data_IF_395399440419
#
_entry.id   IF_395399440419
#
_cell.length_a   1.000
_cell.length_b   1.000
_cell.length_c   1.000
_cell.angle_alpha   90.00
_cell.angle_beta   90.00
_cell.angle_gamma   90.00
#
_symmetry.space_group_name_H-M   'P 1'
#
loop_
_entity.id
_entity.type
_entity.pdbx_description
1 polymer ?
#
# COMPACT_ATOMS: atom_id res chain seq x y z
N UNK A 1 -17.97 -4.39 12.57
CA UNK A 1 -16.89 -4.77 11.48
C UNK A 1 -15.31 -4.96 12.36
N UNK A 2 -14.57 -5.40 11.98
CA UNK A 2 -13.53 -5.66 12.39
C UNK A 2 -12.71 -4.43 11.60
N UNK A 3 -12.09 -2.91 12.01
CA UNK A 3 -11.68 -2.36 11.53
C UNK A 3 -10.02 -1.96 11.27
N UNK A 4 -9.61 -1.57 10.62
CA UNK A 4 -8.26 -1.68 10.49
C UNK A 4 -7.15 -1.24 11.69
N UNK A 5 -7.71 0.07 12.46
CA UNK A 5 -7.42 0.23 13.62
C UNK A 5 -7.73 -0.81 14.95
N UNK A 6 -8.72 -1.88 15.00
CA UNK A 6 -8.84 -3.37 15.52
C UNK A 6 -7.94 -4.22 15.19
N UNK A 7 -7.44 -4.14 14.14
CA UNK A 7 -6.63 -5.05 13.28
C UNK A 7 -5.33 -4.83 14.13
N UNK A 8 -4.68 -3.82 14.13
CA UNK A 8 -3.52 -3.00 14.04
C UNK A 8 -3.34 -3.01 15.24
N UNK A 9 -3.90 -3.04 16.81
CA UNK A 9 -3.28 -3.25 17.95
C UNK A 9 -3.59 -4.44 18.64
N UNK A 10 -3.84 -5.56 17.36
CA UNK A 10 -3.25 -7.05 17.68
C UNK A 10 -1.75 -6.95 16.73
N UNK A 11 -1.45 -6.29 15.77
CA UNK A 11 -0.21 -7.03 15.27
C UNK A 11 1.36 -6.06 15.90
N UNK A 12 1.48 -6.74 17.44
CA UNK A 12 2.16 -6.90 17.98
C UNK A 12 3.91 -7.04 17.59
N UNK A 13 3.70 -8.29 16.57
CA UNK A 13 5.11 -8.38 16.11
C UNK A 13 5.85 -7.93 14.95
N UNK A 14 5.16 -6.68 14.41
CA UNK A 14 5.67 -5.78 13.67
C UNK A 14 6.84 -4.76 14.17
N UNK A 15 7.70 -4.87 13.57
CA UNK A 15 9.04 -3.56 14.18
C UNK A 15 8.31 -2.35 14.06
N UNK A 16 8.47 -1.21 14.72
CA UNK A 16 7.96 0.20 14.78
C UNK A 16 8.46 0.48 13.13
N UNK A 17 9.51 0.37 12.93
CA UNK A 17 9.91 1.14 11.32
C UNK A 17 9.47 -0.07 10.49
N UNK A 18 9.23 -1.13 10.03
CA UNK A 18 8.27 -2.20 9.34
C UNK A 18 6.55 -1.42 9.12
N UNK A 19 6.32 -0.83 10.64
CA UNK A 19 5.04 -0.11 10.57
C UNK A 19 5.42 0.79 9.80
N UNK A 20 5.92 1.46 10.23
CA UNK A 20 6.23 2.85 9.56
C UNK A 20 6.12 2.71 7.48
N UNK A 21 6.91 2.10 7.54
CA UNK A 21 6.94 1.70 5.42
C UNK A 21 5.39 1.00 5.58
N UNK A 22 4.59 0.55 5.98
CA UNK A 22 3.47 -0.15 5.72
C UNK A 22 3.03 0.95 5.55
N UNK A 23 2.30 2.22 6.56
CA UNK A 23 1.92 3.60 6.90
C UNK A 23 2.08 4.06 5.45
N UNK A 24 3.30 4.25 5.09
CA UNK A 24 3.89 5.05 3.88
C UNK A 24 3.37 4.73 2.70
N UNK A 25 3.91 3.01 2.35
CA UNK A 25 2.90 2.43 1.35
C UNK A 25 1.48 2.59 0.81
N UNK A 26 0.78 1.95 2.20
CA UNK A 26 -0.80 2.47 2.40
C UNK A 26 -1.08 3.70 2.16
N UNK A 27 -0.66 5.28 2.33
CA UNK A 27 -0.53 6.27 2.35
C UNK A 27 -0.23 6.81 0.58
N UNK A 28 0.80 5.95 0.21
CA UNK A 28 0.83 6.58 -1.25
C UNK A 28 -0.35 5.20 -1.92
N UNK A 29 -0.46 4.74 -1.72
CA UNK A 29 -1.48 3.59 -2.49
C UNK A 29 -3.05 4.16 -2.77
N UNK A 30 -2.87 5.63 -1.67
CA UNK A 30 -4.31 5.52 -1.57
C UNK A 30 -4.54 6.91 -1.99
N UNK A 31 -3.11 7.75 -2.45
CA UNK A 31 -3.15 8.83 -3.08
C UNK A 31 -3.32 8.63 -4.42
N UNK A 32 -2.41 7.33 -4.97
CA UNK A 32 -2.61 6.73 -5.90
C UNK A 32 -3.99 6.64 -6.81
N UNK A 33 -4.53 5.75 -5.59
CA UNK A 33 -6.45 5.66 -6.13
C UNK A 33 -7.13 7.08 -6.24
N UNK A 34 -6.92 8.20 -5.11
CA UNK A 34 -7.34 9.20 -5.54
C UNK A 34 -7.14 10.02 -6.91
N UNK A 35 -5.87 9.91 -7.33
CA UNK A 35 -5.63 10.27 -8.62
C UNK A 35 -6.06 9.73 -9.60
N UNK A 36 -6.98 8.54 -9.62
CA UNK A 36 -7.36 8.02 -11.00
C UNK A 36 -6.56 7.02 -11.29
N UNK A 37 -4.98 6.72 -10.90
CA UNK A 37 -3.77 6.51 -11.37
C UNK A 37 -4.36 5.05 -11.39
N UNK A 38 -4.23 3.79 -12.59
CA UNK A 38 -4.19 2.31 -12.50
C UNK A 38 -2.89 1.87 -11.76
N UNK A 39 -2.75 0.45 -11.79
CA UNK A 39 -1.32 0.33 -11.10
C UNK A 39 -0.19 -0.02 -12.64
N UNK A 40 -1.25 -0.40 -13.28
CA UNK A 40 -0.40 -0.42 -14.69
C UNK A 40 0.17 0.66 -14.89
N UNK A 41 -0.33 1.34 -15.47
CA UNK A 41 -0.35 3.21 -15.47
C UNK A 41 0.53 3.97 -14.89
N UNK A 42 1.50 3.51 -13.47
CA UNK A 42 1.93 3.63 -12.22
C UNK A 42 3.05 2.99 -12.76
N UNK A 43 3.15 1.69 -12.98
CA UNK A 43 4.31 1.05 -13.51
C UNK A 43 4.86 1.59 -14.44
N UNK A 44 3.98 1.50 -15.78
CA UNK A 44 4.79 2.71 -16.79
C UNK A 44 5.28 3.70 -16.88
N UNK A 45 4.99 4.61 -15.73
CA UNK A 45 5.50 6.44 -15.72
C UNK A 45 6.50 5.99 -14.65
N UNK A 46 6.67 4.94 -14.08
CA UNK A 46 8.10 5.18 -13.17
C UNK A 46 9.30 3.71 -13.91
N UNK A 47 8.99 3.55 -14.80
CA UNK A 47 9.53 2.35 -15.69
C UNK A 47 9.21 1.13 -14.90
N UNK A 48 8.75 0.69 -14.59
CA UNK A 48 8.44 -0.82 -13.58
C UNK A 48 7.47 -1.32 -14.59
N UNK A 49 7.82 -2.86 -14.76
CA UNK A 49 6.70 -3.58 -15.50
C UNK A 49 5.71 -4.12 -14.71
N UNK A 50 4.64 -3.71 -14.63
CA UNK A 50 4.23 -4.54 -13.91
C UNK A 50 3.41 -6.05 -14.12
N UNK A 51 4.04 -7.32 -13.16
CA UNK A 51 3.44 -8.53 -13.76
C UNK A 51 1.65 -9.05 -13.83
N UNK A 52 2.03 -8.86 -14.68
CA UNK A 52 0.62 -9.75 -15.52
C UNK A 52 -0.09 -10.68 -14.53
N UNK A 53 -0.86 -10.71 -13.59
CA UNK A 53 -0.67 -11.87 -13.44
C UNK A 53 -2.02 -12.45 -14.05
N UNK A 54 -2.01 -13.64 -14.71
CA UNK A 54 -2.94 -14.32 -15.56
C UNK A 54 -3.28 -15.23 -14.06
#
# INVERSE_FOLDING_TARGET
MTTWNDIKKKLTSIKPDEMTAIESLAHLHTQRIKRGTSQVELAKRIGMKQPLNR
#
